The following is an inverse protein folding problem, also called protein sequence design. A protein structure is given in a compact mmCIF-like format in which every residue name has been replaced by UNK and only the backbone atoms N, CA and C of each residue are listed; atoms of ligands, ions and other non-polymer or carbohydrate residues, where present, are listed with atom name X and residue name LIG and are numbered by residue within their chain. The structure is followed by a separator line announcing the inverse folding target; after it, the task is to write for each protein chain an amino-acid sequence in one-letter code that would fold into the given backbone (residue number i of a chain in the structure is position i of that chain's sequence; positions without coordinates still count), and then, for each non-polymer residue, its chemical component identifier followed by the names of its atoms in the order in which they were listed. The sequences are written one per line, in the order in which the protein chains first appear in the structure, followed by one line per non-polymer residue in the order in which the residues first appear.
data_IF_621762655637
#
_entry.id   IF_621762655637
#
_cell.length_a   1.000
_cell.length_b   1.000
_cell.length_c   1.000
_cell.angle_alpha   90.00
_cell.angle_beta   90.00
_cell.angle_gamma   90.00
#
_symmetry.space_group_name_H-M   'P 1'
#
loop_
_entity.id
_entity.type
_entity.pdbx_description
1 polymer ?
#
# COMPACT_ATOMS: atom_id res chain seq x y z
N UNK A 1 14.37 -18.81 -1.88
CA UNK A 1 15.12 -17.96 -0.57
C UNK A 1 13.94 -17.46 0.52
N UNK A 2 13.54 -18.14 1.42
CA UNK A 2 13.18 -17.90 2.08
C UNK A 2 12.60 -16.73 2.93
N UNK A 3 13.64 -16.20 3.11
CA UNK A 3 13.63 -14.77 3.68
C UNK A 3 12.86 -13.70 2.39
N UNK A 4 13.18 -13.21 0.88
CA UNK A 4 12.35 -12.79 0.39
C UNK A 4 10.86 -13.28 0.32
N UNK A 5 10.72 -14.18 0.57
CA UNK A 5 9.04 -14.73 0.49
C UNK A 5 8.34 -14.09 1.87
N UNK A 6 8.93 -13.72 3.18
CA UNK A 6 8.54 -13.56 4.36
C UNK A 6 8.38 -12.14 4.35
N UNK A 7 9.65 -11.40 3.89
CA UNK A 7 9.82 -10.24 3.19
C UNK A 7 8.14 -9.62 2.61
N UNK A 8 7.85 -10.63 1.26
CA UNK A 8 6.83 -10.30 0.81
C UNK A 8 5.49 -10.22 1.32
N UNK A 9 5.40 -11.27 2.57
CA UNK A 9 4.16 -12.06 3.13
C UNK A 9 3.71 -10.28 3.80
N UNK A 10 5.09 -9.54 4.51
CA UNK A 10 4.68 -8.58 6.09
C UNK A 10 4.45 -6.95 4.73
N UNK A 11 5.18 -7.07 3.34
CA UNK A 11 4.95 -5.93 2.84
C UNK A 11 3.25 -5.80 1.78
N UNK A 12 2.96 -7.32 1.73
CA UNK A 12 1.15 -7.30 1.16
C UNK A 12 0.35 -6.97 2.47
N UNK A 13 0.73 -7.38 4.17
CA UNK A 13 -0.44 -7.11 5.22
C UNK A 13 -0.03 -5.72 4.91
N UNK A 14 1.06 -4.69 5.45
CA UNK A 14 1.05 -3.37 5.65
C UNK A 14 0.04 -3.00 3.99
N UNK A 15 0.51 -3.37 3.35
CA UNK A 15 0.12 -2.90 1.90
C UNK A 15 -1.73 -3.05 1.69
N UNK A 16 -2.27 -3.99 2.99
CA UNK A 16 -3.56 -4.00 3.01
C UNK A 16 -4.08 -3.02 4.50
N UNK A 17 -3.36 -3.41 5.33
CA UNK A 17 -3.63 -2.29 6.28
C UNK A 17 -3.62 -0.66 5.95
N UNK A 18 -2.61 -0.55 5.07
CA UNK A 18 -2.59 0.95 4.75
C UNK A 18 -3.74 1.31 3.32
N UNK A 19 -4.08 0.34 2.79
CA UNK A 19 -5.24 0.34 1.45
C UNK A 19 -6.41 0.72 2.48
N UNK A 20 -6.87 0.02 4.11
CA UNK A 20 -7.93 -0.41 4.42
C UNK A 20 -7.99 0.94 5.41
N UNK A 21 -6.89 1.35 5.88
CA UNK A 21 -6.72 2.59 6.89
C UNK A 21 -7.30 3.70 5.31
N UNK A 22 -6.02 3.84 4.74
CA UNK A 22 -7.14 5.27 3.59
C UNK A 22 -8.69 4.98 3.31
N UNK A 23 -8.56 3.76 2.76
CA UNK A 23 -10.56 3.43 2.51
C UNK A 23 -11.45 4.08 3.68
N UNK A 24 -10.97 3.87 4.89
CA UNK A 24 -11.68 4.26 6.00
C UNK A 24 -11.46 5.70 6.28
N UNK A 25 -10.01 6.53 6.23
CA UNK A 25 -10.10 8.04 6.83
C UNK A 25 -10.72 8.68 5.48
N UNK A 26 -10.37 8.91 4.35
CA UNK A 26 -10.60 9.04 2.99
C UNK A 26 -11.59 8.74 2.44
N UNK A 27 -12.24 7.72 2.22
CA UNK A 27 -13.41 7.43 1.70
C UNK A 27 -12.88 7.07 -0.19
N UNK A 28 -13.28 7.78 -1.20
CA UNK A 28 -13.18 8.10 -2.41
C UNK A 28 -11.81 8.87 -2.56
N UNK A 29 -11.25 9.20 -1.86
CA UNK A 29 -9.97 9.85 -2.09
C UNK A 29 -8.57 9.00 -1.75
N UNK A 30 -9.15 7.51 -1.22
CA UNK A 30 -7.82 7.00 -0.27
C UNK A 30 -7.01 6.56 -1.97
N UNK A 31 -7.31 6.37 -2.66
CA UNK A 31 -6.60 6.38 -3.88
C UNK A 31 -5.62 7.37 -4.11
N UNK A 32 -5.75 8.85 -4.20
CA UNK A 32 -5.51 9.63 -4.42
C UNK A 32 -4.04 9.98 -3.46
N UNK A 33 -4.78 9.67 -1.71
CA UNK A 33 -3.56 10.08 -0.96
C UNK A 33 -2.95 9.16 -0.97
N UNK A 34 -2.97 7.87 -1.13
CA UNK A 34 -1.82 6.50 -1.17
C UNK A 34 -1.19 6.85 -2.57
N UNK A 35 -1.38 7.09 -3.27
CA UNK A 35 -0.58 8.09 -4.40
C UNK A 35 0.47 9.28 -3.98
N UNK A 36 -0.25 10.31 -3.58
CA UNK A 36 0.65 10.78 -2.66
C UNK A 36 1.56 11.06 -2.21
N UNK A 37 1.87 9.55 -1.17
CA UNK A 37 2.51 8.91 -0.49
C UNK A 37 3.33 8.95 -0.86
N UNK A 38 3.04 7.56 -2.06
CA UNK A 38 4.31 7.28 -2.75
C UNK A 38 4.80 8.30 -3.69
N UNK A 39 4.65 9.16 -4.12
CA UNK A 39 5.47 10.10 -5.29
C UNK A 39 6.20 10.86 -3.76
N UNK A 40 5.71 10.95 -3.02
CA UNK A 40 6.68 12.11 -1.58
C UNK A 40 7.56 10.89 -0.89
N UNK A 41 7.92 9.65 -1.00
CA UNK A 41 8.28 8.36 -0.33
C UNK A 41 9.79 8.26 -0.61
N UNK A 42 10.92 8.56 -0.29
CA UNK A 42 12.56 8.16 -0.75
C UNK A 42 12.65 6.77 -0.66
N UNK A 43 12.03 5.72 0.56
CA UNK A 43 12.03 5.03 0.40
C UNK A 43 11.36 4.00 -0.48
N UNK A 44 12.55 2.98 -0.92
CA UNK A 44 11.80 2.02 -2.10
C UNK A 44 10.94 0.68 -1.44
N UNK A 45 11.77 0.16 -0.31
CA UNK A 45 10.53 -0.48 0.04
C UNK A 45 8.93 0.37 0.46
N UNK A 46 8.65 1.27 0.82
CA UNK A 46 7.71 2.07 1.13
C UNK A 46 6.43 2.18 -0.23
N UNK A 47 7.89 2.45 -1.23
CA UNK A 47 7.24 3.02 -2.82
C UNK A 47 6.46 1.67 -2.82
N UNK A 48 7.01 0.30 -2.68
CA UNK A 48 6.20 -0.65 -3.08
C UNK A 48 5.27 -1.44 -1.83
N UNK A 49 5.21 -0.57 -0.41
CA UNK A 49 3.83 -0.87 0.16
C UNK A 49 2.94 -0.09 -0.77
N UNK A 50 3.17 1.11 -0.52
CA UNK A 50 2.02 1.86 -1.52
C UNK A 50 1.59 1.24 -2.86
N UNK A 51 2.41 0.76 -3.54
CA UNK A 51 2.10 0.48 -5.04
C UNK A 51 1.22 -0.66 -4.48
N UNK A 52 1.31 -1.75 -4.02
CA UNK A 52 0.50 -3.21 -3.86
C UNK A 52 -0.70 -1.93 -3.09
N UNK A 53 -0.85 -1.44 -1.89
CA UNK A 53 -1.79 -0.63 -1.28
C UNK A 53 -3.05 0.13 -2.68
N UNK A 54 -2.49 0.56 -3.95
CA UNK A 54 -3.00 1.00 -4.65
C UNK A 54 -3.72 0.05 -5.48
N UNK A 55 -3.02 -1.27 -5.49
CA UNK A 55 -3.64 -2.25 -6.33
C UNK A 55 -4.68 -2.66 -5.48
N UNK A 56 -4.94 -2.95 -4.21
CA UNK A 56 -5.87 -3.21 -3.14
C UNK A 56 -7.06 -2.69 -3.19
N UNK A 57 -6.79 -1.42 -3.20
CA UNK A 57 -7.72 -0.11 -3.35
C UNK A 57 -8.67 -0.45 -4.75
N UNK A 58 -7.95 -0.88 -5.42
CA UNK A 58 -8.46 -0.95 -6.86
C UNK A 58 -9.19 -2.46 -7.01
N UNK A 59 -9.33 -3.46 -6.63
CA UNK A 59 -9.52 -4.69 -6.03
C UNK A 59 -10.86 -4.52 -5.07
N UNK A 60 -11.00 -3.95 -3.92
CA UNK A 60 -11.80 -3.63 -3.43
C UNK A 60 -12.88 -2.65 -3.99
N UNK A 61 -12.89 -1.76 -4.81
CA UNK A 61 -14.18 -0.90 -5.63
C UNK A 61 -14.60 -1.41 -6.97
#
# INVERSE_FOLDING_TARGET
MLFDWLASAKTRRFAQEEATYALREHGERAEDVVHAKMVQTTSAQRRQIYRLALKALRELR
#
